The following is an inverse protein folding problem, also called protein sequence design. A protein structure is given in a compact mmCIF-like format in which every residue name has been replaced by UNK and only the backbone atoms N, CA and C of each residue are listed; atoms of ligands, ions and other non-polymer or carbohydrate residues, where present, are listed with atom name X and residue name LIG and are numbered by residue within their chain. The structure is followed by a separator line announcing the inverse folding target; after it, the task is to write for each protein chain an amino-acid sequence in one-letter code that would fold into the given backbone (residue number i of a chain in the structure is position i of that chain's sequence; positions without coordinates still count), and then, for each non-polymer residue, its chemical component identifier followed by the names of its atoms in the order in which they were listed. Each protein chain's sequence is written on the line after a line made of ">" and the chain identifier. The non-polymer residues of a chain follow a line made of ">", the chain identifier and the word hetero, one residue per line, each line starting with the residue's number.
data_IF_719182701305
#
_entry.id   IF_719182701305
#
_cell.length_a   1.000
_cell.length_b   1.000
_cell.length_c   1.000
_cell.angle_alpha   90.00
_cell.angle_beta   90.00
_cell.angle_gamma   90.00
#
_symmetry.space_group_name_H-M   'P 1'
#
loop_
_entity.id
_entity.type
_entity.pdbx_description
1 polymer ?
#
# COMPACT_ATOMS: atom_id res chain seq x y z
N UNK A 1 -5.99 -16.81 -9.01
CA UNK A 1 -4.93 -17.89 -8.77
C UNK A 1 -3.51 -17.06 -8.28
N UNK A 2 -2.49 -17.11 -7.51
CA UNK A 2 -1.57 -15.91 -7.13
C UNK A 2 -0.47 -15.74 -7.93
N UNK A 3 -0.17 -16.28 -9.33
CA UNK A 3 0.89 -16.44 -10.55
C UNK A 3 -0.11 -15.40 -11.31
N UNK A 4 -1.67 -14.94 -11.44
CA UNK A 4 -2.13 -14.06 -12.16
C UNK A 4 -2.23 -12.50 -11.66
N UNK A 5 -1.93 -12.47 -10.39
CA UNK A 5 -1.36 -10.95 -9.52
C UNK A 5 -0.26 -10.80 -9.69
N UNK A 6 0.75 -11.63 -9.46
CA UNK A 6 2.07 -10.96 -9.59
C UNK A 6 3.19 -11.17 -11.10
N UNK A 7 2.29 -10.86 -12.33
CA UNK A 7 2.48 -10.11 -13.36
C UNK A 7 2.52 -8.97 -13.15
N UNK A 8 4.16 -8.51 -13.66
CA UNK A 8 4.45 -7.08 -13.77
C UNK A 8 3.23 -6.24 -13.68
N UNK A 9 2.54 -6.42 -14.82
CA UNK A 9 1.09 -5.43 -15.27
C UNK A 9 0.60 -4.70 -14.17
N UNK A 10 0.43 -6.21 -13.01
CA UNK A 10 -0.70 -5.49 -11.62
C UNK A 10 0.16 -5.39 -10.47
N UNK A 11 1.51 -5.19 -10.68
CA UNK A 11 2.39 -4.65 -9.23
C UNK A 11 2.68 -3.28 -9.67
N UNK A 12 2.01 -2.18 -8.97
CA UNK A 12 2.23 -1.36 -8.81
C UNK A 12 3.47 -0.88 -7.82
N UNK A 13 4.67 -0.30 -8.13
CA UNK A 13 5.86 0.03 -7.06
C UNK A 13 5.21 1.51 -6.56
N UNK A 14 4.91 1.35 -5.78
CA UNK A 14 4.78 2.98 -5.50
C UNK A 14 6.21 3.51 -4.03
N UNK A 15 6.98 4.56 -4.96
CA UNK A 15 8.42 4.83 -4.09
C UNK A 15 7.96 6.45 -4.00
N UNK A 16 8.68 5.97 -1.94
CA UNK A 16 8.22 7.51 -1.26
C UNK A 16 9.79 7.86 -1.45
N UNK A 17 9.89 9.15 -2.20
CA UNK A 17 11.06 9.57 -2.29
C UNK A 17 11.24 10.34 -0.94
N UNK A 18 11.91 9.76 -0.07
CA UNK A 18 11.92 10.64 1.68
C UNK A 18 13.26 11.88 1.48
N UNK A 19 12.76 13.04 2.43
CA UNK A 19 13.71 13.83 2.08
C UNK A 19 14.25 13.99 3.22
N UNK A 20 15.39 14.62 3.54
CA UNK A 20 16.91 15.10 4.05
C UNK A 20 16.98 14.45 5.69
N UNK A 21 15.64 13.94 6.17
CA UNK A 21 14.97 13.91 7.32
C UNK A 21 14.74 12.31 7.79
N UNK A 22 14.69 11.63 8.71
CA UNK A 22 14.81 10.33 9.18
C UNK A 22 13.70 9.46 8.29
N UNK A 23 14.67 8.22 7.16
CA UNK A 23 13.54 7.55 6.67
C UNK A 23 12.71 6.84 7.60
N UNK A 24 11.15 6.76 6.99
CA UNK A 24 10.33 6.34 7.76
C UNK A 24 9.31 7.24 8.67
N UNK A 25 10.04 8.46 9.12
CA UNK A 25 8.63 9.54 9.86
C UNK A 25 7.48 9.61 9.41
N UNK A 26 7.79 10.09 7.93
CA UNK A 26 6.65 10.59 7.67
C UNK A 26 6.01 9.35 6.39
N UNK A 27 6.47 8.44 6.87
CA UNK A 27 5.81 7.37 5.81
C UNK A 27 4.28 6.93 6.17
N UNK A 28 4.03 7.86 7.60
CA UNK A 28 2.66 7.37 8.56
C UNK A 28 2.01 8.55 7.91
N UNK A 29 2.65 9.29 7.22
CA UNK A 29 1.37 10.10 6.75
C UNK A 29 0.93 10.04 5.45
N UNK A 30 1.91 9.24 4.37
CA UNK A 30 1.12 8.64 3.47
C UNK A 30 0.44 7.63 3.74
N UNK A 31 0.67 6.83 4.44
CA UNK A 31 -0.63 5.34 4.66
C UNK A 31 -1.86 5.63 5.14
N UNK A 32 -1.54 7.27 6.15
CA UNK A 32 -3.05 7.89 6.40
C UNK A 32 -3.72 7.49 4.78
N UNK A 33 -2.83 9.06 4.17
CA UNK A 33 -3.50 9.20 2.97
C UNK A 33 -3.90 7.67 2.11
N UNK A 34 -3.07 6.71 2.12
CA UNK A 34 -3.45 5.90 1.45
C UNK A 34 -4.85 4.55 1.79
N UNK A 35 -5.03 4.58 3.06
CA UNK A 35 -6.07 4.38 3.91
C UNK A 35 -7.55 5.31 3.47
N UNK A 36 -7.32 6.39 3.38
CA UNK A 36 -8.36 6.95 2.97
C UNK A 36 -9.06 6.72 1.72
N UNK A 37 -7.84 6.77 1.08
CA UNK A 37 -7.87 6.52 -0.29
C UNK A 37 -8.74 5.35 -0.62
N UNK A 38 -8.04 3.81 -0.14
CA UNK A 38 -8.69 2.77 -0.28
C UNK A 38 -9.77 2.81 0.28
N UNK A 39 -10.30 3.52 1.35
CA UNK A 39 -12.20 3.27 2.06
C UNK A 39 -12.54 4.11 1.18
N UNK A 40 -12.38 5.30 0.21
CA UNK A 40 -13.11 5.75 -0.68
C UNK A 40 -13.26 5.31 -1.70
N UNK A 41 -12.22 4.23 -1.89
CA UNK A 41 -12.17 3.33 -3.40
C UNK A 41 -13.29 2.07 -2.70
N UNK A 42 -13.32 1.80 -1.77
CA UNK A 42 -14.60 0.35 -0.61
C UNK A 42 -15.64 0.82 -1.07
N UNK A 43 -15.87 2.31 -0.61
CA UNK A 43 -17.11 2.26 0.15
C UNK A 43 -18.21 3.26 -1.39
N UNK A 44 -17.54 4.57 -1.84
CA UNK A 44 -18.41 4.81 -2.81
C UNK A 44 -17.64 4.77 -4.23
N UNK A 45 -16.16 3.74 -4.72
CA UNK A 45 -15.72 3.27 -5.94
C UNK A 45 -15.85 4.82 -6.47
N UNK A 46 -14.78 4.30 -7.51
CA UNK A 46 -13.79 5.65 -8.52
C UNK A 46 -14.91 5.18 -9.59
N UNK A 47 -15.56 6.23 -10.22
CA UNK A 47 -15.90 6.02 -11.55
C UNK A 47 -14.89 5.78 -13.01
N UNK A 48 -14.91 4.70 -13.24
CA UNK A 48 -13.79 4.23 -14.16
C UNK A 48 -13.60 3.97 -15.58
N UNK A 49 -12.98 4.04 -16.63
CA UNK A 49 -13.28 3.95 -18.00
C UNK A 49 -12.48 2.56 -18.32
N UNK A 50 -13.05 1.41 -18.70
CA UNK A 50 -12.76 0.02 -19.18
C UNK A 50 -12.32 0.20 -20.57
N UNK A 51 -11.35 0.29 -21.30
CA UNK A 51 -10.64 -0.11 -22.75
C UNK A 51 -11.18 -0.88 -23.77
N UNK A 52 -11.38 -2.51 -22.98
CA UNK A 52 -11.14 -3.40 -23.16
C UNK A 52 -13.23 -3.26 -23.67
N UNK A 53 -13.76 -3.06 -22.58
CA UNK A 53 -15.37 -2.96 -22.90
C UNK A 53 -16.01 -1.75 -23.64
N UNK A 54 -15.24 -0.57 -23.61
CA UNK A 54 -15.84 0.78 -24.20
C UNK A 54 -16.49 1.22 -22.91
N UNK A 55 -16.56 1.41 -21.56
CA UNK A 55 -17.67 1.38 -20.92
C UNK A 55 -16.94 2.63 -19.38
N UNK A 56 -18.14 3.21 -18.97
CA UNK A 56 -17.79 3.65 -17.59
C UNK A 56 -18.48 2.21 -16.43
N UNK A 57 -17.05 2.17 -15.50
CA UNK A 57 -18.06 1.29 -14.85
C UNK A 57 -17.42 1.98 -12.84
N UNK A 58 -17.99 1.90 -12.06
CA UNK A 58 -17.70 1.77 -10.73
C UNK A 58 -16.91 1.23 -10.33
N UNK A 59 -15.22 1.49 -10.16
CA UNK A 59 -14.43 0.10 -9.74
C UNK A 59 -14.07 0.81 -8.45
N UNK A 60 -13.85 -0.75 -7.38
CA UNK A 60 -13.65 -0.65 -5.82
C UNK A 60 -12.36 -1.47 -6.19
N UNK A 61 -11.43 -1.08 -4.64
CA UNK A 61 -10.48 -1.53 -4.94
C UNK A 61 -10.40 -1.93 -3.80
N UNK A 62 -9.79 -2.60 -3.22
CA UNK A 62 -9.13 -3.52 -1.88
C UNK A 62 -7.61 -3.87 -1.40
N UNK A 63 -7.07 -3.92 -0.58
CA UNK A 63 -5.39 -4.26 -0.39
C UNK A 63 -5.55 -5.53 0.65
N UNK A 64 -5.47 -6.80 -0.03
CA UNK A 64 -4.94 -8.10 0.34
C UNK A 64 -4.47 -8.15 1.15
N UNK A 65 -2.89 -7.85 0.50
CA UNK A 65 -1.45 -8.02 1.51
C UNK A 65 -0.76 -7.33 1.06
N UNK A 66 0.38 -6.66 1.15
CA UNK A 66 1.89 -6.01 1.35
C UNK A 66 2.69 -6.55 1.52
N UNK A 67 4.05 -6.78 0.66
CA UNK A 67 4.95 -7.56 0.91
C UNK A 67 6.05 -5.97 1.44
N UNK A 68 6.82 -6.31 2.60
CA UNK A 68 7.43 -5.14 2.96
C UNK A 68 8.73 -6.11 3.30
N UNK A 69 9.90 -5.29 3.73
CA UNK A 69 11.47 -5.21 4.03
C UNK A 69 11.15 -5.21 5.62
N UNK A 70 12.40 -5.49 6.17
CA UNK A 70 12.11 -6.08 7.62
C UNK A 70 12.31 -4.27 8.22
N UNK A 71 12.74 -3.26 8.00
CA UNK A 71 12.62 -2.25 8.36
C UNK A 71 11.10 -1.59 8.29
N UNK A 72 10.29 -1.67 6.77
CA UNK A 72 9.23 -1.37 6.67
C UNK A 72 8.17 -2.06 7.16
N UNK A 73 8.28 -3.28 7.77
CA UNK A 73 7.44 -3.90 8.29
C UNK A 73 7.19 -3.37 9.66
N UNK A 74 8.19 -2.65 10.46
CA UNK A 74 7.98 -1.75 11.46
C UNK A 74 7.05 -0.85 11.38
N UNK A 75 7.41 -0.11 10.72
CA UNK A 75 6.42 1.21 9.98
C UNK A 75 4.63 0.74 10.09
N UNK A 76 4.18 -0.57 9.31
CA UNK A 76 3.15 -0.63 9.23
C UNK A 76 2.42 -1.60 10.19
N UNK A 77 3.51 -2.19 10.73
CA UNK A 77 2.51 -2.43 11.86
C UNK A 77 2.71 -1.92 13.73
N UNK A 78 2.96 -0.71 13.50
CA UNK A 78 3.27 -0.34 14.90
C UNK A 78 4.51 -0.70 15.55
N UNK A 79 4.88 -2.08 15.17
CA UNK A 79 6.37 -2.50 16.07
C UNK A 79 7.66 -1.98 16.23
N UNK A 80 7.93 -1.78 17.38
CA UNK A 80 9.26 -1.44 17.14
C UNK A 80 10.26 -2.55 16.26
N UNK A 81 11.20 -2.26 15.50
CA UNK A 81 11.65 -3.21 14.38
C UNK A 81 13.52 -2.66 14.26
N UNK A 82 13.74 -1.61 15.21
CA UNK A 82 14.61 -0.91 15.38
C UNK A 82 15.23 -0.86 16.69
N UNK A 83 16.69 -0.99 17.29
CA UNK A 83 17.15 -0.93 18.92
C UNK A 83 16.99 -2.29 19.22
N UNK A 84 17.52 -2.43 20.70
CA UNK A 84 17.88 -3.32 21.34
C UNK A 84 16.30 -4.48 21.63
N UNK A 85 15.39 -3.48 21.62
CA UNK A 85 13.97 -4.63 21.90
C UNK A 85 13.45 -4.67 20.11
N UNK A 86 14.29 -4.75 19.18
CA UNK A 86 13.82 -5.22 17.32
C UNK A 86 13.47 -6.18 17.54
N UNK A 87 11.72 -6.72 17.98
CA UNK A 87 11.38 -7.99 17.73
C UNK A 87 10.05 -8.09 17.02
N UNK A 88 9.88 -8.49 15.91
CA UNK A 88 8.30 -8.60 14.82
C UNK A 88 7.64 -10.17 14.94
N UNK A 89 7.84 -10.66 15.90
CA UNK A 89 7.43 -11.89 16.09
C UNK A 89 7.05 -12.34 17.88
N UNK A 90 7.20 -11.24 18.64
CA UNK A 90 7.52 -11.14 20.23
C UNK A 90 6.05 -10.33 20.29
#
# INVERSE_FOLDING_TARGET
>A
PPWLCMKNKYVTMSMLVQGPKQPGTDINLYLTLLKEELATLWEEGARTWDASRQEYFDMRAAVITTVQDYPGYGYFSGQLVQGFYGCVRC
#
